data_IF_325633743160
#
_entry.id   IF_325633743160
#
_cell.length_a   1.000
_cell.length_b   1.000
_cell.length_c   1.000
_cell.angle_alpha   90.00
_cell.angle_beta   90.00
_cell.angle_gamma   90.00
#
_symmetry.space_group_name_H-M   'P 1'
#
loop_
_entity.id
_entity.type
_entity.pdbx_description
1 polymer ?
#
# COMPACT_ATOMS: atom_id res chain seq x y z
N UNK A 1 0.07 -14.45 4.81
CA UNK A 1 -0.28 -13.27 3.86
C UNK A 1 -1.01 -12.12 4.01
N UNK A 2 -2.21 -12.22 4.23
CA UNK A 2 -3.07 -11.68 4.77
C UNK A 2 -2.95 -10.26 5.93
N UNK A 3 -2.27 -11.00 6.63
CA UNK A 3 -2.58 -10.01 7.95
C UNK A 3 -1.41 -8.42 7.84
N UNK A 4 -0.67 -9.04 6.85
CA UNK A 4 0.18 -8.07 6.86
C UNK A 4 -0.85 -6.59 5.32
N UNK A 5 -1.41 -7.13 4.83
CA UNK A 5 -2.52 -6.35 3.76
C UNK A 5 -3.54 -6.07 4.49
N UNK A 6 -4.07 -6.50 5.84
CA UNK A 6 -5.34 -5.94 6.86
C UNK A 6 -4.27 -5.02 8.10
N UNK A 7 -3.07 -5.00 8.42
CA UNK A 7 -1.99 -4.10 9.12
C UNK A 7 -2.36 -2.92 7.95
N UNK A 8 -1.76 -3.04 6.89
CA UNK A 8 -1.46 -1.97 5.99
C UNK A 8 -2.26 -0.91 5.82
N UNK A 9 -3.73 -1.79 5.48
CA UNK A 9 -5.05 -0.97 5.40
C UNK A 9 -5.41 -0.15 6.76
N UNK A 10 -5.26 -0.94 7.81
CA UNK A 10 -6.11 -0.41 9.21
C UNK A 10 -4.69 0.80 9.61
N UNK A 11 -3.48 0.62 9.42
CA UNK A 11 -2.70 1.86 9.76
C UNK A 11 -2.90 2.64 8.87
N UNK A 12 -2.97 2.89 7.47
CA UNK A 12 -3.43 3.83 6.46
C UNK A 12 -4.96 4.59 6.61
N UNK A 13 -6.08 3.90 7.32
CA UNK A 13 -6.97 4.07 7.11
C UNK A 13 -8.26 3.79 6.46
N UNK A 14 -7.70 2.90 5.22
CA UNK A 14 -8.32 2.71 4.20
C UNK A 14 -9.51 1.38 4.42
N UNK A 15 -10.54 1.77 3.92
CA UNK A 15 -11.49 0.62 4.17
C UNK A 15 -11.83 0.03 2.56
N UNK A 16 -11.62 0.77 1.62
CA UNK A 16 -11.85 0.51 0.43
C UNK A 16 -11.46 -0.98 -0.38
N UNK A 17 -12.33 -1.44 -1.36
CA UNK A 17 -11.87 -2.77 -1.43
C UNK A 17 -10.87 -2.91 -2.76
N UNK A 18 -10.67 -1.34 -3.76
CA UNK A 18 -10.02 -1.17 -4.06
C UNK A 18 -8.45 -1.48 -3.86
N UNK A 19 -8.40 -0.92 -2.99
CA UNK A 19 -6.35 -0.18 -1.98
C UNK A 19 -6.79 -1.87 -1.60
N UNK A 20 -7.63 -2.50 -1.26
CA UNK A 20 -7.04 -3.66 -0.61
C UNK A 20 -6.40 -5.21 -1.52
N UNK A 21 -7.41 -4.89 -3.11
CA UNK A 21 -6.48 -5.25 -3.77
C UNK A 21 -5.30 -4.93 -4.75
N UNK A 22 -5.01 -3.69 -4.39
CA UNK A 22 -3.77 -3.08 -5.12
C UNK A 22 -2.69 -3.55 -4.32
N UNK A 23 -2.77 -3.31 -2.80
CA UNK A 23 -1.51 -3.78 -1.76
C UNK A 23 -1.48 -5.16 -1.89
N UNK A 24 -2.14 -6.20 -2.05
CA UNK A 24 -2.08 -7.61 -1.79
C UNK A 24 -1.32 -7.72 -3.26
N UNK A 25 -2.23 -7.38 -4.59
CA UNK A 25 -0.95 -7.38 -5.65
C UNK A 25 0.59 -6.91 -5.28
N UNK A 26 0.29 -5.76 -4.70
CA UNK A 26 1.84 -5.12 -4.73
C UNK A 26 2.42 -5.93 -3.46
N UNK A 27 2.29 -6.60 -2.32
CA UNK A 27 2.75 -7.63 -1.64
C UNK A 27 3.50 -8.96 -1.99
N UNK A 28 2.20 -9.35 -3.38
CA UNK A 28 2.65 -10.52 -3.66
C UNK A 28 3.62 -10.11 -5.01
N UNK A 29 3.52 -9.43 -5.62
CA UNK A 29 4.99 -9.02 -6.15
C UNK A 29 6.26 -9.26 -5.63
N UNK A 30 6.07 -8.11 -4.33
CA UNK A 30 7.68 -8.28 -3.54
C UNK A 30 8.01 -9.47 -2.81
N UNK A 31 6.33 -10.15 -2.43
CA UNK A 31 7.03 -11.53 -1.99
C UNK A 31 7.64 -12.41 -3.22
N UNK A 32 7.28 -12.43 -4.50
CA UNK A 32 7.75 -12.87 -5.39
C UNK A 32 9.41 -12.38 -5.88
N UNK A 33 10.00 -11.15 -5.63
CA UNK A 33 10.68 -10.65 -5.54
C UNK A 33 11.82 -11.35 -4.40
N UNK A 34 10.95 -12.02 -3.64
CA UNK A 34 12.13 -12.37 -2.46
C UNK A 34 12.16 -11.88 -1.05
N UNK A 35 11.06 -10.75 -1.15
CA UNK A 35 10.79 -10.06 -0.29
C UNK A 35 10.28 -10.69 0.80
N UNK A 36 10.46 -11.24 1.92
CA UNK A 36 9.40 -11.85 3.30
C UNK A 36 9.53 -11.15 4.21
N UNK A 37 10.42 -10.19 4.51
CA UNK A 37 10.28 -9.41 6.23
C UNK A 37 9.23 -8.93 6.44
N UNK A 38 8.40 -8.79 7.13
CA UNK A 38 6.88 -8.43 7.42
C UNK A 38 6.59 -6.75 7.26
N UNK A 39 7.89 -6.45 8.23
CA UNK A 39 7.92 -4.91 8.49
C UNK A 39 8.13 -4.04 7.66
N UNK A 40 9.10 -4.66 6.40
CA UNK A 40 9.64 -3.91 5.33
C UNK A 40 8.42 -4.12 4.53
N UNK A 41 7.56 -5.20 4.70
CA UNK A 41 6.54 -5.44 3.18
C UNK A 41 5.21 -4.10 3.70
N UNK A 42 4.96 -4.15 5.35
CA UNK A 42 4.37 -2.99 5.60
C UNK A 42 4.84 -1.80 5.32
N UNK A 43 6.15 -1.26 5.68
CA UNK A 43 6.86 -0.34 4.93
C UNK A 43 6.54 -0.03 3.82
N UNK A 44 6.67 -0.19 2.67
CA UNK A 44 6.65 -0.42 1.20
C UNK A 44 5.39 -0.40 0.70
N UNK A 45 4.16 -1.39 1.48
CA UNK A 45 2.73 -1.25 1.37
C UNK A 45 2.43 0.25 1.88
N UNK A 46 2.47 0.61 2.99
CA UNK A 46 2.44 2.32 3.12
C UNK A 46 2.81 3.10 2.53
N UNK A 47 4.13 2.98 2.20
CA UNK A 47 4.30 4.21 1.15
C UNK A 47 3.51 3.95 -0.05
N UNK A 48 3.55 3.06 -0.57
CA UNK A 48 2.55 2.68 -1.85
C UNK A 48 1.07 3.17 -1.98
N UNK A 49 0.22 2.95 -0.95
CA UNK A 49 -1.09 3.60 -0.38
C UNK A 49 -0.61 5.22 -0.49
N UNK A 50 -0.30 5.66 0.42
CA UNK A 50 0.35 7.49 0.15
C UNK A 50 0.91 7.93 -1.20
N UNK A 51 1.48 6.89 -1.44
CA UNK A 51 1.67 7.87 -3.30
C UNK A 51 0.54 7.48 -4.04
N UNK A 52 -0.26 6.93 -4.14
CA UNK A 52 -1.30 6.43 -4.80
C UNK A 52 -2.51 7.46 -4.57
N UNK A 53 -2.37 7.80 -3.05
CA UNK A 53 -3.37 9.53 -2.58
C UNK A 53 -3.02 10.24 -2.58
N UNK A 54 -1.90 10.90 -2.36
CA UNK A 54 -0.97 11.80 -2.60
C UNK A 54 -0.56 12.26 -4.07
N UNK A 55 -0.58 11.07 -4.82
CA UNK A 55 -0.55 11.61 -6.26
C UNK A 55 -1.84 12.22 -6.88
N UNK A 56 -2.85 11.78 -6.48
CA UNK A 56 -4.11 12.64 -6.44
C UNK A 56 -3.90 13.40 -5.61
N UNK A 57 -3.66 13.87 -4.99
CA UNK A 57 -3.68 15.27 -4.13
C UNK A 57 -2.74 16.12 -4.70
N UNK A 58 -4.25 16.32 -5.70
CA UNK A 58 -3.95 17.86 -6.79
C UNK A 58 -2.89 19.14 -6.51
N UNK A 59 -2.02 18.79 -5.72
CA UNK A 59 -1.24 20.18 -5.35
C UNK A 59 -0.65 20.82 -7.10
N UNK A 60 -1.27 20.48 -7.92
CA UNK A 60 -1.07 21.27 -9.46
C UNK A 60 -1.86 21.28 -9.68
N UNK A 61 -3.16 22.50 -8.85
CA UNK A 61 -3.73 23.19 -9.54
C UNK A 61 -2.60 24.39 -9.78
N UNK A 62 -2.29 24.62 -10.69
CA UNK A 62 -1.50 25.63 -10.97
C UNK A 62 -2.13 26.87 -10.66
N UNK A 63 -2.13 28.35 -9.82
CA UNK A 63 -1.80 29.63 -10.35
C UNK A 63 -0.91 30.46 -10.03
#
# INVERSE_FOLDING_TARGET
>A
MYDIVETVLRTYGATDDQSRRRIRRYIETLNSAGQRNPERLAEYGLAYLRELHEGRDRRYSGC
#
